data_IF_696416053602
#
_entry.id   IF_696416053602
#
_cell.length_a   1.000
_cell.length_b   1.000
_cell.length_c   1.000
_cell.angle_alpha   90.00
_cell.angle_beta   90.00
_cell.angle_gamma   90.00
#
_symmetry.space_group_name_H-M   'P 1'
#
loop_
_entity.id
_entity.type
_entity.pdbx_description
1 polymer ?
#
# COMPACT_ATOMS: atom_id res chain seq x y z
N UNK A 1 -6.53 51.86 16.14
CA UNK A 1 -7.36 52.17 15.11
C UNK A 1 -6.12 51.23 13.97
N UNK A 2 -6.51 50.19 13.58
CA UNK A 2 -7.48 49.26 12.96
C UNK A 2 -6.58 47.84 13.39
N UNK A 3 -7.34 47.05 13.86
CA UNK A 3 -7.73 45.22 14.22
C UNK A 3 -7.67 44.90 12.76
N UNK A 4 -7.08 44.03 12.14
CA UNK A 4 -7.00 42.72 11.24
C UNK A 4 -6.05 41.42 11.67
N UNK A 5 -6.85 40.83 12.56
CA UNK A 5 -6.11 39.35 12.14
C UNK A 5 -6.36 38.68 11.71
N UNK A 6 -5.13 38.01 10.63
CA UNK A 6 -5.00 36.88 9.57
C UNK A 6 -6.71 36.56 9.64
N UNK A 7 -7.29 36.07 8.08
CA UNK A 7 -8.54 35.38 7.70
C UNK A 7 -7.69 33.62 7.60
N UNK A 8 -8.00 33.30 8.79
CA UNK A 8 -7.93 31.44 8.93
C UNK A 8 -9.20 31.25 7.66
N UNK A 9 -8.32 30.73 6.71
CA UNK A 9 -9.17 30.15 5.68
C UNK A 9 -9.32 28.81 6.26
N UNK A 10 -10.77 28.64 6.66
CA UNK A 10 -11.38 27.72 7.23
C UNK A 10 -11.70 26.87 5.88
N UNK A 11 -11.08 26.04 5.46
CA UNK A 11 -11.02 24.86 4.50
C UNK A 11 -12.02 24.06 4.41
N UNK A 12 -13.14 23.59 3.72
CA UNK A 12 -14.20 23.47 3.75
C UNK A 12 -13.99 21.54 4.12
N UNK A 13 -14.27 20.94 5.57
CA UNK A 13 -14.12 19.83 6.10
C UNK A 13 -14.86 18.74 5.51
N UNK A 14 -14.00 18.32 4.45
CA UNK A 14 -14.64 17.31 3.36
C UNK A 14 -14.66 15.81 4.42
N UNK A 15 -16.19 16.34 4.67
CA UNK A 15 -16.75 14.65 5.76
C UNK A 15 -16.49 13.49 4.41
N UNK A 16 -15.54 12.84 4.39
CA UNK A 16 -15.51 11.77 3.68
C UNK A 16 -16.19 10.40 4.78
N UNK A 17 -17.60 10.27 4.23
CA UNK A 17 -18.22 9.04 5.40
C UNK A 17 -17.41 7.86 4.96
N UNK A 18 -16.49 7.60 6.55
CA UNK A 18 -15.64 6.67 6.72
C UNK A 18 -16.44 5.41 6.63
N UNK A 19 -16.46 4.63 5.23
CA UNK A 19 -16.78 3.39 5.19
C UNK A 19 -15.79 2.56 6.13
N UNK A 20 -15.91 2.12 6.85
CA UNK A 20 -15.28 0.90 7.67
C UNK A 20 -13.97 0.14 6.65
N UNK A 21 -13.01 0.87 6.77
CA UNK A 21 -11.48 0.31 5.99
C UNK A 21 -11.63 -1.34 6.09
N UNK A 22 -11.86 -1.57 4.48
CA UNK A 22 -11.94 -2.77 4.33
C UNK A 22 -10.52 -3.66 4.70
N UNK A 23 -10.98 -4.15 5.54
CA UNK A 23 -9.03 -4.59 6.15
C UNK A 23 -8.83 -5.39 5.01
N UNK A 24 -7.49 -4.97 4.84
CA UNK A 24 -6.17 -5.54 3.48
C UNK A 24 -5.97 -6.95 4.34
N UNK A 25 -6.28 -7.60 3.21
CA UNK A 25 -5.73 -9.02 3.85
C UNK A 25 -4.31 -8.77 3.85
N UNK A 26 -3.62 -9.21 5.23
CA UNK A 26 -2.28 -8.94 5.44
C UNK A 26 -1.78 -10.35 5.12
N UNK A 27 -0.69 -10.72 4.67
CA UNK A 27 0.20 -11.85 4.98
C UNK A 27 1.72 -12.04 4.91
N UNK A 28 2.40 -12.78 5.45
CA UNK A 28 4.05 -12.78 5.88
C UNK A 28 4.99 -13.10 4.29
N UNK A 29 5.66 -12.37 4.25
CA UNK A 29 6.51 -12.88 3.06
C UNK A 29 6.81 -14.49 3.54
N UNK A 30 7.01 -14.88 4.41
CA UNK A 30 8.10 -16.04 5.00
C UNK A 30 6.48 -17.02 4.23
N UNK A 31 5.06 -16.73 4.51
CA UNK A 31 4.47 -17.88 4.59
C UNK A 31 3.82 -17.39 2.58
N UNK A 32 4.25 -16.05 1.86
CA UNK A 32 4.12 -16.21 0.87
C UNK A 32 4.93 -16.67 -0.08
N UNK A 33 6.40 -16.72 0.51
CA UNK A 33 7.05 -17.74 -0.56
C UNK A 33 7.43 -18.63 -0.37
N UNK A 34 7.04 -19.14 1.24
CA UNK A 34 7.60 -20.85 1.49
C UNK A 34 9.11 -20.35 1.60
N UNK A 35 9.74 -22.13 1.34
CA UNK A 35 10.96 -22.22 1.94
C UNK A 35 12.07 -21.80 0.71
N UNK A 36 11.64 -21.70 -0.55
CA UNK A 36 12.15 -21.50 -1.71
C UNK A 36 12.39 -19.57 -1.91
N UNK A 37 11.79 -19.08 -1.38
CA UNK A 37 11.96 -17.41 -1.48
C UNK A 37 11.48 -16.71 -2.48
N UNK A 38 10.50 -17.47 -3.44
CA UNK A 38 10.28 -17.50 -4.65
C UNK A 38 8.69 -17.67 -4.40
N UNK A 39 7.85 -17.22 -5.35
CA UNK A 39 6.64 -17.28 -5.98
C UNK A 39 6.35 -17.04 -7.52
N UNK A 40 5.77 -18.16 -8.10
CA UNK A 40 5.11 -17.49 -9.11
C UNK A 40 3.33 -17.37 -9.33
N UNK A 41 3.35 -16.54 -10.30
CA UNK A 41 2.32 -15.21 -10.11
C UNK A 41 2.11 -15.49 -11.74
N UNK A 42 1.14 -16.71 -11.87
CA UNK A 42 -0.31 -15.77 -12.90
C UNK A 42 -0.87 -15.03 -13.25
N UNK A 43 -0.83 -14.21 -13.80
CA UNK A 43 -1.49 -12.92 -14.55
C UNK A 43 -1.66 -12.20 -15.58
N UNK A 44 -3.11 -12.43 -16.29
CA UNK A 44 -3.70 -11.94 -17.66
C UNK A 44 -2.87 -12.84 -18.42
N UNK A 45 -2.55 -14.33 -18.25
CA UNK A 45 -1.88 -14.85 -19.06
C UNK A 45 -0.28 -15.07 -19.55
N UNK A 46 0.56 -13.91 -18.20
CA UNK A 46 1.62 -14.32 -18.19
C UNK A 46 2.35 -14.15 -16.78
N UNK A 47 3.42 -15.29 -16.43
CA UNK A 47 4.06 -15.67 -15.26
C UNK A 47 4.95 -14.22 -15.00
N UNK A 48 4.89 -13.90 -13.67
CA UNK A 48 5.50 -13.09 -13.01
C UNK A 48 6.34 -14.10 -11.80
N UNK A 49 7.35 -13.50 -11.40
CA UNK A 49 8.35 -13.76 -10.36
C UNK A 49 8.40 -13.05 -9.18
N UNK A 50 7.68 -13.50 -7.84
CA UNK A 50 7.72 -12.73 -6.97
C UNK A 50 8.77 -13.22 -5.83
N UNK A 51 9.97 -12.36 -5.58
CA UNK A 51 11.44 -12.95 -5.12
C UNK A 51 11.93 -12.43 -3.77
N UNK A 52 12.50 -12.57 -2.64
CA UNK A 52 13.49 -11.68 -1.53
C UNK A 52 14.66 -11.29 -2.31
N UNK A 53 14.91 -10.17 -2.31
CA UNK A 53 16.34 -9.69 -2.79
C UNK A 53 17.16 -10.23 -1.46
N UNK A 54 18.81 -10.57 -2.15
CA UNK A 54 20.09 -9.90 -0.81
C UNK A 54 19.72 -8.83 0.39
N UNK A 55 19.16 -8.04 -0.25
CA UNK A 55 18.86 -6.80 0.83
C UNK A 55 17.49 -6.99 1.70
N UNK A 56 16.71 -8.15 1.36
CA UNK A 56 15.87 -8.27 2.28
C UNK A 56 14.72 -7.39 1.99
N UNK A 57 14.25 -6.85 0.71
CA UNK A 57 12.97 -6.39 -0.22
C UNK A 57 12.65 -7.89 -1.14
N UNK A 58 11.34 -7.05 -1.13
CA UNK A 58 10.23 -7.81 -2.50
C UNK A 58 10.65 -7.36 -3.86
N UNK A 59 10.96 -8.23 -4.75
CA UNK A 59 11.21 -7.69 -6.11
C UNK A 59 10.08 -8.54 -7.12
N UNK A 60 9.41 -8.36 -7.55
CA UNK A 60 8.27 -8.69 -8.77
C UNK A 60 8.87 -8.42 -10.28
N UNK A 61 9.38 -9.73 -10.82
CA UNK A 61 9.39 -9.55 -12.39
C UNK A 61 8.86 -10.41 -13.20
N UNK A 62 9.18 -10.06 -14.40
CA UNK A 62 7.95 -10.18 -15.65
C UNK A 62 8.69 -11.24 -16.37
#
# INVERSE_FOLDING_TARGET
MDLQPDMKHKQPSHVVSAMPPMRQHKISSDALLGRRGELIIEHGGREYRLRLTQNGKLILTA
#
